data_IF_378900961995
#
_entry.id   IF_378900961995
#
_cell.length_a   1.000
_cell.length_b   1.000
_cell.length_c   1.000
_cell.angle_alpha   90.00
_cell.angle_beta   90.00
_cell.angle_gamma   90.00
#
_symmetry.space_group_name_H-M   'P 1'
#
loop_
_entity.id
_entity.type
_entity.pdbx_description
1 polymer ?
#
# COMPACT_ATOMS: atom_id res chain seq x y z
N UNK A 1 18.33 -18.06 -29.60
CA UNK A 1 18.61 -17.94 -28.09
C UNK A 1 19.76 -16.85 -28.12
N UNK A 2 19.14 -15.17 -28.03
CA UNK A 2 20.32 -14.67 -27.39
C UNK A 2 20.72 -14.39 -25.82
N UNK A 3 21.79 -15.30 -25.65
CA UNK A 3 22.46 -14.65 -24.71
C UNK A 3 22.93 -13.39 -23.87
N UNK A 4 21.57 -13.15 -23.40
CA UNK A 4 22.25 -11.29 -23.18
C UNK A 4 23.35 -11.58 -22.07
N UNK A 5 24.48 -11.28 -22.34
CA UNK A 5 25.41 -10.76 -21.40
C UNK A 5 25.26 -9.88 -20.49
N UNK A 6 25.24 -10.58 -19.30
CA UNK A 6 25.44 -9.46 -18.54
C UNK A 6 26.20 -8.29 -17.74
N UNK A 7 25.55 -7.45 -18.53
CA UNK A 7 27.15 -6.03 -18.32
C UNK A 7 27.07 -5.83 -17.23
N UNK A 8 28.36 -5.31 -16.90
CA UNK A 8 29.12 -5.07 -15.80
C UNK A 8 28.54 -3.74 -15.34
N UNK A 9 27.07 -3.83 -14.82
CA UNK A 9 26.73 -2.72 -14.50
C UNK A 9 27.15 -2.26 -13.01
N UNK A 10 26.79 -0.82 -12.93
CA UNK A 10 27.31 -0.17 -11.38
C UNK A 10 26.71 -1.59 -10.31
N UNK A 11 27.40 -1.61 -9.04
CA UNK A 11 26.36 -2.31 -8.31
C UNK A 11 25.46 -1.75 -7.51
N UNK A 12 25.38 -0.40 -7.68
CA UNK A 12 23.92 0.68 -7.37
C UNK A 12 24.16 0.62 -5.53
N UNK A 13 25.25 0.31 -4.85
CA UNK A 13 25.62 0.26 -3.82
C UNK A 13 25.02 -1.77 -2.75
N UNK A 14 24.64 -2.41 -3.95
CA UNK A 14 24.29 -3.64 -3.26
C UNK A 14 25.65 -4.52 -3.64
N UNK A 15 25.42 -5.78 -2.63
CA UNK A 15 26.34 -6.81 -2.58
C UNK A 15 26.11 -7.74 -3.77
N UNK A 16 27.34 -8.29 -4.44
CA UNK A 16 27.38 -9.03 -5.20
C UNK A 16 26.33 -10.10 -5.13
N UNK A 17 25.93 -10.87 -4.18
CA UNK A 17 24.84 -11.66 -3.72
C UNK A 17 23.41 -10.95 -3.75
N UNK A 18 23.01 -9.54 -3.58
CA UNK A 18 21.79 -9.05 -3.95
C UNK A 18 21.84 -8.53 -5.17
N UNK A 19 22.74 -8.61 -6.05
CA UNK A 19 22.88 -8.04 -7.70
C UNK A 19 22.37 -9.73 -7.77
N UNK A 20 23.21 -10.60 -7.75
CA UNK A 20 22.79 -12.04 -8.37
C UNK A 20 21.41 -12.54 -7.89
N UNK A 21 20.60 -12.04 -6.51
CA UNK A 21 19.28 -12.64 -6.70
C UNK A 21 18.51 -11.76 -7.76
N UNK A 22 18.44 -11.02 -7.71
CA UNK A 22 17.87 -9.48 -8.49
C UNK A 22 17.78 -9.83 -9.83
N UNK A 23 18.75 -10.25 -10.63
CA UNK A 23 19.93 -10.52 -11.89
C UNK A 23 18.50 -12.15 -12.12
N UNK A 24 18.54 -12.80 -11.63
CA UNK A 24 18.27 -14.18 -11.76
C UNK A 24 16.67 -14.19 -11.72
N UNK A 25 16.12 -12.95 -11.27
CA UNK A 25 14.20 -12.61 -11.54
C UNK A 25 14.13 -12.06 -13.12
N UNK A 26 14.12 -13.18 -14.02
CA UNK A 26 14.31 -12.91 -15.47
C UNK A 26 13.40 -13.99 -16.31
N UNK A 27 12.64 -13.93 -16.85
CA UNK A 27 11.43 -12.72 -17.77
C UNK A 27 11.14 -12.14 -15.81
N UNK A 28 10.53 -10.95 -16.38
CA UNK A 28 9.54 -9.93 -15.13
C UNK A 28 8.45 -11.04 -14.61
N UNK A 29 7.77 -11.59 -14.96
CA UNK A 29 7.16 -12.91 -14.09
C UNK A 29 7.95 -13.17 -13.09
N UNK A 30 9.42 -13.53 -13.19
CA UNK A 30 9.77 -13.96 -12.12
C UNK A 30 10.03 -13.54 -10.78
N UNK A 31 9.88 -12.30 -10.82
CA UNK A 31 9.86 -10.96 -10.12
C UNK A 31 8.63 -10.71 -9.49
N UNK A 32 7.25 -11.08 -10.30
CA UNK A 32 5.89 -11.36 -9.91
C UNK A 32 6.34 -12.43 -8.52
N UNK A 33 6.36 -13.59 -9.48
CA UNK A 33 6.40 -14.79 -8.47
C UNK A 33 7.29 -14.43 -7.23
N UNK A 34 8.09 -13.77 -6.96
CA UNK A 34 9.01 -13.83 -5.69
C UNK A 34 8.06 -12.28 -4.97
N UNK A 35 7.62 -11.88 -5.17
CA UNK A 35 7.18 -10.68 -4.87
C UNK A 35 5.60 -11.66 -4.22
N UNK A 36 5.00 -12.59 -5.38
CA UNK A 36 4.03 -13.16 -4.21
C UNK A 36 4.16 -13.98 -3.56
N UNK A 37 5.58 -14.78 -3.16
CA UNK A 37 5.53 -15.54 -2.01
C UNK A 37 5.87 -14.81 -0.66
N UNK A 38 5.83 -13.83 -0.67
CA UNK A 38 6.35 -12.22 0.69
C UNK A 38 5.07 -12.47 1.28
N UNK A 39 5.25 -12.16 2.95
CA UNK A 39 4.50 -11.58 3.56
C UNK A 39 3.61 -10.40 3.13
N UNK A 40 2.57 -9.80 2.87
CA UNK A 40 1.99 -8.69 2.93
C UNK A 40 1.78 -7.86 4.42
N UNK A 41 2.62 -6.73 4.19
CA UNK A 41 2.44 -5.95 5.48
C UNK A 41 1.30 -5.31 5.23
N UNK A 42 0.38 -6.04 6.45
CA UNK A 42 -1.43 -5.32 6.10
C UNK A 42 -0.96 -4.00 7.82
N UNK A 43 0.05 -3.87 7.97
CA UNK A 43 -0.21 -3.08 9.25
C UNK A 43 0.68 -1.35 8.76
N UNK A 44 1.20 -1.46 7.32
CA UNK A 44 2.23 -0.35 6.86
C UNK A 44 3.01 -0.11 7.35
N UNK A 45 3.88 -0.64 8.34
CA UNK A 45 4.93 -0.30 9.16
C UNK A 45 6.16 0.29 8.78
N UNK A 46 6.16 -0.12 7.43
CA UNK A 46 7.53 1.27 6.75
C UNK A 46 7.48 1.38 5.35
N UNK A 47 8.36 1.99 4.69
CA UNK A 47 8.66 1.85 2.78
C UNK A 47 10.29 1.31 2.96
N UNK A 48 9.80 0.24 1.96
CA UNK A 48 10.91 -0.52 2.04
C UNK A 48 11.99 -0.53 1.37
N UNK A 49 13.15 -0.14 1.09
CA UNK A 49 14.01 -0.61 -0.03
C UNK A 49 14.07 -2.00 -0.98
N UNK A 50 14.69 -2.14 -1.99
CA UNK A 50 14.90 -3.46 -2.53
C UNK A 50 16.05 -4.56 -0.91
N UNK A 51 17.22 -3.84 -1.05
CA UNK A 51 17.78 -4.40 0.18
C UNK A 51 16.84 -5.38 1.47
N UNK A 52 16.13 -3.86 1.99
CA UNK A 52 15.38 -4.47 2.97
C UNK A 52 14.21 -5.92 2.74
N UNK A 53 13.42 -5.82 1.50
CA UNK A 53 12.84 -6.76 1.32
C UNK A 53 13.31 -8.00 1.12
N UNK A 54 14.52 -8.20 0.58
CA UNK A 54 15.51 -8.95 0.40
C UNK A 54 15.54 -9.72 1.97
N UNK A 55 15.97 -8.91 2.75
CA UNK A 55 16.11 -9.42 4.23
C UNK A 55 15.25 -9.86 4.86
N UNK A 56 14.04 -9.16 5.32
CA UNK A 56 12.77 -8.94 6.10
C UNK A 56 11.82 -9.68 5.41
N UNK A 57 11.78 -10.45 4.13
CA UNK A 57 10.96 -10.90 2.95
C UNK A 57 9.56 -10.50 3.48
N UNK A 58 9.04 -9.10 3.75
CA UNK A 58 7.85 -8.50 3.69
C UNK A 58 7.62 -7.37 2.83
N UNK A 59 6.39 -7.14 2.46
CA UNK A 59 6.38 -5.70 1.55
C UNK A 59 4.77 -5.54 1.73
N UNK A 60 5.01 -3.93 1.22
CA UNK A 60 3.41 -3.23 0.57
C UNK A 60 3.70 -3.03 -0.48
N UNK A 61 2.19 -2.29 -0.98
CA UNK A 61 1.94 -1.90 -2.34
C UNK A 61 3.84 -1.39 -2.97
N UNK A 62 4.00 -0.29 -2.22
CA UNK A 62 5.12 0.51 -2.58
C UNK A 62 6.81 -0.39 -2.37
N UNK A 63 6.84 -1.23 -1.42
CA UNK A 63 7.67 -1.95 -1.44
C UNK A 63 8.25 -2.72 -2.18
N UNK A 64 6.91 -3.93 -3.15
CA UNK A 64 7.05 -4.65 -3.87
C UNK A 64 7.30 -3.38 -5.04
N UNK A 65 6.81 -2.44 -5.68
CA UNK A 65 7.25 -1.70 -6.68
C UNK A 65 8.52 -1.19 -6.75
N UNK A 66 8.87 -0.81 -5.63
CA UNK A 66 10.39 -0.23 -5.68
C UNK A 66 11.16 -1.59 -5.97
N UNK A 67 11.42 -2.59 -5.19
CA UNK A 67 11.47 -3.73 -5.34
C UNK A 67 11.59 -4.40 -6.65
N UNK A 68 10.57 -4.53 -7.29
CA UNK A 68 11.01 -4.58 -8.78
C UNK A 68 11.04 -3.46 -9.85
N UNK A 69 11.11 -2.37 -9.42
CA UNK A 69 11.92 -1.13 -10.10
C UNK A 69 13.61 -1.32 -10.05
N UNK A 70 13.87 -1.90 -8.71
CA UNK A 70 15.42 -2.58 -8.43
C UNK A 70 15.86 -3.84 -9.63
N UNK A 71 15.01 -4.74 -9.46
CA UNK A 71 15.03 -6.02 -10.20
C UNK A 71 15.11 -5.84 -11.70
N UNK A 72 14.11 -4.54 -11.92
CA UNK A 72 14.06 -3.97 -13.69
C UNK A 72 15.52 -3.32 -14.15
N UNK A 73 15.81 -2.71 -12.94
CA UNK A 73 17.30 -1.58 -13.33
C UNK A 73 18.31 -2.45 -13.44
N UNK A 74 18.78 -3.87 -12.47
CA UNK A 74 19.66 -4.68 -12.52
C UNK A 74 19.59 -4.98 -13.65
N UNK A 75 18.64 -6.21 -14.35
CA UNK A 75 18.42 -6.29 -15.16
C UNK A 75 18.54 -5.33 -16.66
N UNK A 76 19.20 -4.05 -16.56
CA UNK A 76 19.66 -3.31 -17.55
C UNK A 76 18.33 -2.49 -18.16
N UNK A 77 16.87 -2.45 -17.35
CA UNK A 77 15.71 -1.25 -17.49
C UNK A 77 15.46 -0.39 -16.81
N UNK A 78 15.12 0.71 -17.28
CA UNK A 78 14.35 1.71 -16.67
C UNK A 78 13.75 1.18 -15.44
N UNK A 79 14.24 2.18 -14.43
CA UNK A 79 13.13 1.75 -13.11
C UNK A 79 12.06 2.51 -13.11
N UNK A 80 11.01 2.51 -13.79
CA UNK A 80 9.80 3.15 -13.96
C UNK A 80 8.70 2.61 -13.09
N UNK A 81 8.47 3.61 -11.86
CA UNK A 81 6.92 3.45 -11.16
C UNK A 81 5.83 4.18 -11.85
N UNK A 82 4.63 3.84 -12.00
CA UNK A 82 3.46 4.42 -11.98
C UNK A 82 2.58 4.50 -10.49
N UNK A 83 2.15 5.33 -10.42
CA UNK A 83 0.87 5.62 -9.29
C UNK A 83 -0.16 5.90 -9.77
N UNK A 84 -1.01 4.81 -9.28
CA UNK A 84 -2.63 4.96 -9.64
C UNK A 84 -3.86 5.08 -8.01
N UNK A 85 -4.51 6.49 -8.62
CA UNK A 85 -5.07 6.85 -7.41
C UNK A 85 -6.66 6.48 -7.87
N UNK A 86 -6.97 6.14 -6.53
CA UNK A 86 -8.41 5.76 -5.93
C UNK A 86 -9.23 6.97 -5.37
N UNK A 87 -10.44 6.95 -5.59
CA UNK A 87 -11.14 7.28 -4.84
C UNK A 87 -11.85 6.42 -3.49
N UNK A 88 -12.52 6.87 -2.11
CA UNK A 88 -12.61 6.35 -1.12
C UNK A 88 -12.04 4.88 -1.33
N UNK A 89 -10.43 4.47 -1.16
CA UNK A 89 -10.09 3.69 -1.73
C UNK A 89 -8.73 3.48 -1.19
N UNK A 90 -7.84 2.97 -1.22
CA UNK A 90 -6.25 3.40 -1.24
C UNK A 90 -5.38 3.36 -2.87
N UNK A 91 -4.22 4.00 -2.48
CA UNK A 91 -4.25 4.42 -4.04
C UNK A 91 -3.25 3.15 -4.40
N UNK A 92 -2.44 2.70 -5.20
CA UNK A 92 -1.34 1.21 -5.85
C UNK A 92 -0.52 1.81 -6.71
N UNK A 93 0.59 1.20 -6.29
CA UNK A 93 2.00 1.46 -7.07
C UNK A 93 2.50 0.24 -7.83
N UNK A 94 2.64 0.60 -8.90
CA UNK A 94 3.11 -0.76 -10.02
C UNK A 94 4.58 -0.14 -10.23
N UNK A 95 5.42 -1.49 -10.90
CA UNK A 95 6.41 -1.25 -11.85
C UNK A 95 6.25 -1.45 -13.53
N UNK A 96 6.63 -0.41 -14.04
CA UNK A 96 6.33 -0.57 -15.38
C UNK A 96 7.95 -1.39 -16.03
N UNK A 97 7.39 -2.27 -17.30
CA UNK A 97 8.37 -2.93 -17.59
C UNK A 97 8.18 -2.58 -19.63
N UNK A 98 8.64 -2.66 -20.56
CA UNK A 98 8.52 -2.63 -21.78
C UNK A 98 9.21 -3.96 -22.40
N UNK A 99 8.58 -4.93 -23.10
CA UNK A 99 8.70 -5.85 -23.53
C UNK A 99 8.19 -5.81 -25.46
N UNK A 100 9.00 -6.17 -26.20
CA UNK A 100 8.19 -6.19 -28.17
C UNK A 100 7.22 -5.15 -28.10
N UNK A 101 8.03 -3.61 -27.21
CA UNK A 101 7.33 -2.33 -27.76
C UNK A 101 5.77 -1.93 -27.13
N UNK A 102 5.66 -3.31 -26.25
CA UNK A 102 4.40 -3.15 -24.86
C UNK A 102 4.59 -2.72 -23.98
N UNK A 103 3.44 -2.25 -23.22
CA UNK A 103 4.02 -2.17 -21.68
C UNK A 103 3.04 -3.55 -20.79
N UNK A 104 3.96 -3.46 -20.03
CA UNK A 104 3.79 -4.71 -18.37
C UNK A 104 3.75 -3.87 -17.36
N UNK A 105 3.30 -4.46 -16.19
CA UNK A 105 3.65 -3.95 -14.92
C UNK A 105 3.55 -5.15 -14.22
N UNK A 106 4.44 -5.10 -12.97
CA UNK A 106 4.28 -5.41 -11.58
C UNK A 106 4.25 -5.33 -10.66
N UNK A 107 3.23 -5.94 -9.55
CA UNK A 107 2.83 -5.02 -8.37
C UNK A 107 2.53 -6.35 -7.57
N UNK A 108 2.62 -5.88 -6.06
CA UNK A 108 1.93 -6.57 -5.33
C UNK A 108 0.70 -5.65 -4.31
N UNK A 109 -0.27 -6.58 -4.59
CA UNK A 109 -1.77 -6.13 -3.46
C UNK A 109 -2.73 -6.73 -2.77
N UNK A 110 -3.10 -6.77 -2.12
CA UNK A 110 -4.44 -7.32 -1.16
C UNK A 110 -5.45 -7.56 -2.13
N UNK A 111 -5.26 -7.46 -3.12
CA UNK A 111 -6.56 -7.46 -3.75
C UNK A 111 -5.57 -8.54 -5.31
N UNK A 112 -6.55 -9.83 -5.52
CA UNK A 112 -5.89 -10.40 -6.32
C UNK A 112 -5.70 -10.26 -8.19
N UNK A 113 -7.18 -9.37 -8.28
CA UNK A 113 -6.85 -8.67 -9.62
C UNK A 113 -5.41 -7.84 -10.02
N UNK A 114 -4.73 -6.81 -8.75
CA UNK A 114 -4.27 -5.60 -8.75
C UNK A 114 -2.77 -6.13 -8.77
N UNK A 115 -2.11 -7.38 -9.18
CA UNK A 115 -0.88 -7.63 -9.57
C UNK A 115 -0.47 -7.33 -11.08
N UNK A 116 0.47 -8.79 -11.60
CA UNK A 116 0.67 -8.80 -12.68
C UNK A 116 0.20 -8.41 -14.09
N UNK A 117 0.60 -7.48 -15.19
CA UNK A 117 -0.11 -7.40 -16.14
C UNK A 117 1.27 -7.92 -17.51
N UNK A 118 0.83 -8.75 -17.93
CA UNK A 118 1.76 -8.87 -19.28
C UNK A 118 2.01 -8.02 -20.18
N UNK A 119 2.93 -7.69 -20.80
CA UNK A 119 3.46 -7.02 -21.87
C UNK A 119 2.81 -6.45 -23.22
N UNK A 120 1.06 -6.07 -23.14
CA UNK A 120 0.39 -6.34 -23.91
C UNK A 120 -0.54 -4.42 -24.84
N UNK A 121 0.15 -4.01 -23.60
CA UNK A 121 -0.35 -2.92 -23.99
C UNK A 121 0.05 -1.75 -24.44
N UNK A 122 -0.30 -1.36 -25.50
CA UNK A 122 -0.26 0.05 -26.20
C UNK A 122 0.55 0.90 -25.54
N UNK A 123 -0.25 1.72 -25.42
CA UNK A 123 -0.21 3.03 -24.15
C UNK A 123 -0.48 2.54 -22.14
N UNK A 124 0.03 3.55 -21.84
CA UNK A 124 0.30 3.51 -20.59
C UNK A 124 -1.16 3.88 -19.71
N UNK A 125 -2.13 4.16 -20.59
CA UNK A 125 -3.91 4.39 -20.43
C UNK A 125 -4.76 2.57 -20.66
N UNK A 126 -4.27 2.64 -21.58
CA UNK A 126 -4.90 0.64 -21.98
C UNK A 126 -4.33 -0.45 -20.54
N UNK A 127 -3.21 -0.20 -20.00
CA UNK A 127 -2.58 -0.99 -19.24
C UNK A 127 -3.11 -0.40 -17.95
N UNK A 128 -3.53 0.67 -17.80
CA UNK A 128 -4.52 1.12 -16.39
C UNK A 128 -5.65 0.80 -16.58
N UNK A 129 -6.09 0.86 -17.63
CA UNK A 129 -7.80 0.88 -17.94
C UNK A 129 -7.54 -0.96 -17.69
N UNK A 130 -6.93 -1.51 -17.76
CA UNK A 130 -6.90 -3.50 -17.40
C UNK A 130 -6.81 -3.48 -15.78
N UNK A 131 -6.84 -2.53 -14.91
CA UNK A 131 -6.94 -2.58 -13.61
C UNK A 131 -8.30 -2.37 -12.92
N UNK A 132 -9.21 -2.07 -13.71
CA UNK A 132 -10.37 -0.98 -13.24
C UNK A 132 -11.31 -2.01 -12.45
N UNK A 133 -11.59 -2.82 -13.29
CA UNK A 133 -12.24 -3.92 -12.68
C UNK A 133 -12.14 -4.89 -11.99
N UNK A 134 -10.70 -4.72 -11.30
CA UNK A 134 -10.07 -5.73 -10.16
C UNK A 134 -10.12 -4.29 -8.92
N UNK A 135 -9.74 -2.99 -9.59
CA UNK A 135 -9.79 -1.94 -8.16
C UNK A 135 -11.21 -1.51 -7.68
N UNK A 136 -11.47 -1.95 -6.55
CA UNK A 136 -12.49 -1.57 -5.66
C UNK A 136 -12.54 -2.07 -4.34
N UNK A 137 -13.29 -0.83 -3.64
CA UNK A 137 -13.51 -1.15 -2.40
C UNK A 137 -14.24 -2.34 -1.62
N UNK A 138 -14.21 -2.23 -0.37
CA UNK A 138 -15.37 -3.24 0.15
C UNK A 138 -16.89 -3.53 -0.06
N UNK A 139 -17.04 -2.28 -0.26
CA UNK A 139 -18.44 -1.98 -0.70
C UNK A 139 -18.65 -2.37 -1.67
N UNK A 140 -17.85 -2.50 -2.73
CA UNK A 140 -18.47 -3.25 -4.21
C UNK A 140 -18.39 -1.90 -5.22
N UNK A 141 -17.44 -0.87 -4.63
CA UNK A 141 -17.60 -0.04 -6.24
C UNK A 141 -16.45 0.08 -6.86
N UNK A 142 -16.40 0.23 -8.07
CA UNK A 142 -15.01 0.69 -8.37
C UNK A 142 -14.47 2.19 -8.29
N UNK A 143 -12.65 1.78 -7.84
CA UNK A 143 -12.73 2.65 -7.11
C UNK A 143 -11.26 3.69 -7.95
N UNK A 144 -10.62 3.44 -8.99
CA UNK A 144 -9.78 3.97 -9.96
C UNK A 144 -10.15 5.02 -10.54
N UNK A 145 -9.50 6.07 -10.91
CA UNK A 145 -9.82 7.47 -10.69
C UNK A 145 -8.97 8.39 -12.02
N UNK A 146 -7.42 8.24 -11.32
CA UNK A 146 -6.42 8.88 -12.12
C UNK A 146 -5.34 7.84 -11.84
N UNK A 147 -4.04 8.14 -12.85
CA UNK A 147 -3.12 7.75 -12.75
C UNK A 147 -1.87 8.75 -13.01
N UNK A 148 -0.89 8.72 -12.67
CA UNK A 148 0.46 9.89 -12.95
C UNK A 148 0.84 9.54 -13.81
N UNK A 149 2.04 10.20 -14.70
CA UNK A 149 2.97 9.78 -15.81
C UNK A 149 4.32 8.69 -14.73
N UNK A 150 4.80 7.87 -15.45
CA UNK A 150 5.61 7.18 -15.56
C UNK A 150 6.87 7.99 -14.73
N UNK A 151 7.47 7.10 -13.03
CA UNK A 151 8.57 8.05 -12.81
C UNK A 151 9.74 7.52 -12.93
N UNK A 152 10.70 7.59 -13.46
CA UNK A 152 12.49 6.83 -13.26
C UNK A 152 12.35 7.36 -11.62
N UNK A 153 13.08 6.24 -11.10
CA UNK A 153 12.82 6.40 -9.66
C UNK A 153 14.74 6.50 -9.71
N UNK A 154 15.49 6.42 -10.33
CA UNK A 154 16.77 6.52 -10.73
C UNK A 154 17.09 8.09 -10.22
N UNK A 155 15.79 9.10 -10.23
CA UNK A 155 15.87 10.45 -9.76
C UNK A 155 16.23 10.32 -8.12
N UNK A 156 16.24 9.15 -7.59
CA UNK A 156 16.49 9.02 -6.28
C UNK A 156 17.67 8.41 -5.73
N UNK A 157 18.19 8.50 -6.59
CA UNK A 157 20.05 7.95 -6.52
C UNK A 157 20.76 8.20 -5.40
N UNK A 158 20.42 9.75 -5.04
CA UNK A 158 21.21 10.45 -4.15
C UNK A 158 20.43 9.50 -2.69
N UNK A 159 19.49 9.50 -2.34
CA UNK A 159 18.51 8.98 -1.19
C UNK A 159 19.64 7.64 -1.44
N UNK A 160 20.09 6.51 -2.45
CA UNK A 160 20.20 5.48 -2.13
C UNK A 160 19.19 4.47 -2.28
N UNK A 161 18.01 4.53 -2.69
CA UNK A 161 16.64 3.86 -3.19
C UNK A 161 16.77 2.63 -2.89
N UNK A 162 17.83 1.81 -3.60
CA UNK A 162 18.14 0.34 -3.08
C UNK A 162 18.54 -0.01 -2.03
N UNK A 163 18.90 0.50 -1.50
CA UNK A 163 19.99 0.08 -0.05
C UNK A 163 19.94 0.86 0.82
N UNK A 164 19.09 1.37 1.37
CA UNK A 164 18.40 2.43 2.01
C UNK A 164 17.96 1.42 3.06
N UNK A 165 18.29 1.67 4.77
CA UNK A 165 17.97 1.09 5.99
C UNK A 165 16.52 1.69 6.54
N UNK A 166 16.57 2.97 6.30
CA UNK A 166 15.39 3.37 6.80
C UNK A 166 14.48 3.60 6.06
N UNK A 167 13.53 4.66 6.13
CA UNK A 167 12.02 4.59 5.53
C UNK A 167 11.67 5.41 4.19
N UNK A 168 11.84 4.81 2.68
CA UNK A 168 12.12 5.67 1.87
C UNK A 168 10.57 6.53 1.52
N UNK A 169 9.91 7.12 2.61
CA UNK A 169 8.53 7.31 2.30
C UNK A 169 8.46 9.06 1.60
N UNK A 170 9.87 9.58 1.49
CA UNK A 170 9.52 10.48 0.74
C UNK A 170 9.54 10.31 -0.79
N UNK A 171 9.88 9.04 -1.94
CA UNK A 171 9.58 8.46 -2.87
C UNK A 171 7.80 8.31 -3.18
N UNK A 172 7.07 7.61 -2.17
CA UNK A 172 5.24 8.08 -2.35
C UNK A 172 4.94 9.07 -1.92
N UNK A 173 5.23 10.05 -1.51
CA UNK A 173 4.79 11.26 -1.29
C UNK A 173 5.22 12.60 -2.60
N UNK A 174 6.39 11.72 -3.35
CA UNK A 174 6.43 12.68 -4.45
C UNK A 174 5.62 12.06 -5.56
N UNK A 175 5.44 10.77 -5.34
CA UNK A 175 4.55 10.34 -6.65
C UNK A 175 3.02 10.86 -6.08
N UNK A 176 2.64 11.16 -5.06
CA UNK A 176 0.67 11.29 -4.52
C UNK A 176 1.18 12.65 -4.73
N UNK A 177 2.27 13.55 -5.04
CA UNK A 177 2.12 15.07 -4.95
C UNK A 177 2.86 15.61 -6.89
N UNK A 178 2.93 14.50 -7.80
CA UNK A 178 2.99 15.05 -9.07
C UNK A 178 1.47 15.04 -9.63
N UNK A 179 1.15 15.49 -10.86
CA UNK A 179 0.31 15.65 -11.26
C UNK A 179 -0.67 13.84 -12.02
N UNK A 180 -1.72 13.58 -11.75
CA UNK A 180 -2.22 12.52 -12.21
C UNK A 180 -3.16 12.98 -12.91
N UNK A 181 -3.41 12.28 -14.43
CA UNK A 181 -4.53 12.60 -15.64
C UNK A 181 -5.80 11.50 -15.36
N UNK A 182 -7.29 12.14 -15.20
CA UNK A 182 -8.65 11.35 -15.21
C UNK A 182 -7.92 10.24 -16.28
N UNK A 183 -8.75 8.96 -15.60
CA UNK A 183 -8.83 7.98 -16.03
C UNK A 183 -9.98 7.80 -17.00
N UNK A 184 -11.08 8.49 -16.34
CA UNK A 184 -12.97 8.47 -16.86
C UNK A 184 -13.00 9.51 -16.80
N UNK A 185 -14.34 9.78 -17.87
CA UNK A 185 -15.08 11.07 -17.89
C UNK A 185 -15.81 10.87 -16.63
N UNK A 186 -16.25 11.81 -16.25
CA UNK A 186 -17.66 11.89 -15.22
C UNK A 186 -18.95 11.33 -15.22
N UNK A 187 -19.18 11.19 -16.82
CA UNK A 187 -20.38 10.41 -16.99
C UNK A 187 -19.73 8.90 -17.08
N UNK A 188 -18.67 8.37 -17.12
CA UNK A 188 -18.35 7.37 -17.24
C UNK A 188 -18.31 6.70 -15.76
N UNK A 189 -17.53 7.41 -14.85
CA UNK A 189 -17.46 7.32 -13.48
C UNK A 189 -18.83 7.23 -13.27
N UNK A 190 -19.97 7.35 -13.36
CA UNK A 190 -21.53 7.77 -12.71
C UNK A 190 -21.98 6.49 -13.30
N UNK A 191 -21.55 5.92 -14.67
CA UNK A 191 -22.26 4.85 -15.13
C UNK A 191 -21.17 3.57 -14.64
N UNK A 192 -20.51 3.53 -14.09
CA UNK A 192 -19.96 2.26 -13.14
C UNK A 192 -20.70 1.44 -12.59
N UNK A 193 -21.15 0.25 -13.00
CA UNK A 193 -21.69 -0.97 -12.09
C UNK A 193 -21.06 -1.31 -11.20
N UNK A 194 -21.83 -1.77 -9.64
CA UNK A 194 -20.99 -2.62 -8.76
C UNK A 194 -20.44 -3.74 -9.46
N UNK A 195 -19.23 -4.18 -8.67
CA UNK A 195 -18.70 -5.10 -8.30
C UNK A 195 -19.78 -6.25 -8.60
N UNK A 196 -19.91 -7.40 -9.34
CA UNK A 196 -20.83 -8.56 -9.17
C UNK A 196 -19.93 -9.56 -7.83
N UNK A 197 -21.11 -10.20 -6.99
CA UNK A 197 -20.41 -11.28 -5.63
C UNK A 197 -19.50 -12.22 -6.11
N UNK A 198 -19.50 -12.41 -7.61
CA UNK A 198 -18.66 -13.48 -7.65
C UNK A 198 -17.07 -12.68 -7.85
N UNK A 199 -17.12 -11.68 -8.44
CA UNK A 199 -15.80 -11.11 -8.82
C UNK A 199 -15.12 -10.45 -7.52
N UNK A 200 -16.49 -9.85 -6.74
CA UNK A 200 -15.85 -9.61 -5.45
C UNK A 200 -15.29 -10.90 -4.24
N UNK A 201 -15.82 -11.95 -4.55
CA UNK A 201 -15.06 -12.79 -3.64
C UNK A 201 -13.59 -13.45 -4.44
N UNK A 202 -13.64 -13.30 -5.40
CA UNK A 202 -12.67 -13.76 -6.20
C UNK A 202 -11.44 -12.46 -6.01
N UNK A 203 -11.70 -11.52 -5.68
CA UNK A 203 -10.51 -10.33 -5.75
C UNK A 203 -9.76 -10.32 -4.38
N UNK A 204 -11.11 -10.83 -3.23
CA UNK A 204 -10.52 -11.19 -1.63
C UNK A 204 -9.24 -12.28 -1.63
N UNK A 205 -9.56 -13.13 -2.56
CA UNK A 205 -8.51 -14.60 -2.37
C UNK A 205 -6.83 -14.23 -2.15
N UNK A 206 -6.79 -14.44 -1.49
CA UNK A 206 -5.09 -14.39 -0.95
C UNK A 206 -5.07 -12.85 -0.14
N UNK A 207 -6.28 -12.45 0.39
CA UNK A 207 -5.83 -11.03 1.09
C UNK A 207 -5.35 -11.43 2.91
N UNK A 208 -4.29 -10.53 3.04
CA UNK A 208 -3.81 -10.86 4.08
C UNK A 208 -4.84 -9.50 5.10
N UNK A 209 -5.12 -10.56 6.70
CA UNK A 209 -5.65 -9.77 7.75
C UNK A 209 -4.96 -9.27 8.64
N UNK A 210 -4.89 -8.20 9.33
CA UNK A 210 -4.39 -7.83 10.69
C UNK A 210 -4.88 -9.40 11.58
N UNK A 211 -3.86 -9.42 12.17
CA UNK A 211 -4.46 -10.23 13.20
C UNK A 211 -5.29 -9.33 14.28
N UNK A 212 -6.16 -10.23 15.01
CA UNK A 212 -7.58 -9.74 15.40
C UNK A 212 -6.64 -9.50 16.91
N UNK A 213 -6.43 -7.88 17.47
CA UNK A 213 -5.76 -7.96 19.02
C UNK A 213 -6.25 -8.55 19.81
N UNK A 214 -5.32 -9.00 20.61
CA UNK A 214 -6.46 -9.45 21.74
C UNK A 214 -7.39 -8.59 22.83
N UNK A 215 -7.93 -9.39 23.18
CA UNK A 215 -9.10 -8.61 23.72
C UNK A 215 -8.25 -8.13 24.87
N UNK A 216 -8.37 -6.30 25.55
CA UNK A 216 -7.68 -6.08 26.53
C UNK A 216 -7.85 -7.00 27.57
N UNK A 217 -6.33 -7.05 28.53
CA UNK A 217 -6.45 -8.05 29.44
C UNK A 217 -7.55 -7.04 30.47
N UNK A 218 -8.45 -7.92 31.06
CA UNK A 218 -9.29 -7.44 32.34
C UNK A 218 -7.82 -6.88 33.24
N UNK A 219 -7.28 -6.15 33.58
CA UNK A 219 -6.57 -5.36 34.97
C UNK A 219 -7.69 -5.88 35.84
N UNK A 220 -7.48 -6.21 36.51
CA UNK A 220 -7.50 -6.34 38.24
C UNK A 220 -8.23 -5.50 38.63
N UNK A 221 -8.86 -4.47 38.86
CA UNK A 221 -9.09 -3.14 39.42
C UNK A 221 -8.61 -3.55 40.77
N UNK A 222 -7.32 -2.99 40.99
CA UNK A 222 -7.20 -3.16 42.38
C UNK A 222 -7.37 -2.10 43.47
N UNK A 223 -8.80 -2.71 44.19
CA UNK A 223 -9.13 -1.76 44.87
C UNK A 223 -8.20 -1.45 45.86
N UNK A 224 -7.28 -0.31 46.13
CA UNK A 224 -6.77 -0.04 47.28
C UNK A 224 -7.73 0.53 48.59
N UNK A 225 -7.62 0.35 49.56
CA UNK A 225 -8.59 1.01 50.69
C UNK A 225 -7.81 1.84 50.76
N UNK A 226 -8.92 2.71 52.25
CA UNK A 226 -9.35 3.86 52.45
C UNK A 226 -9.56 4.90 52.06
N UNK A 227 -10.81 5.78 52.19
CA UNK A 227 -10.66 7.16 53.30
C UNK A 227 -12.04 6.97 53.77
N UNK A 228 -12.03 7.19 55.13
CA UNK A 228 -13.55 6.93 56.47
C UNK A 228 -13.68 8.57 55.78
N UNK A 229 -15.28 8.62 56.53
CA UNK A 229 -15.68 9.86 55.99
C UNK A 229 -15.74 10.55 57.76
N UNK A 230 -15.65 11.78 57.70
CA UNK A 230 -15.69 12.75 58.66
C UNK A 230 -17.14 12.53 60.04
N UNK A 231 -17.15 12.55 60.96
CA UNK A 231 -18.29 12.58 61.92
C UNK A 231 -19.16 13.59 61.60
N UNK A 232 -20.36 13.37 61.66
CA UNK A 232 -21.56 14.46 61.56
C UNK A 232 -20.96 15.17 63.40
N UNK A 233 -21.42 16.57 63.01
CA UNK A 233 -21.38 17.30 64.74
C UNK A 233 -22.61 18.00 64.51
N UNK A 234 -23.71 17.69 65.42
CA UNK A 234 -25.20 17.92 65.74
C UNK A 234 -25.40 19.15 66.44
N UNK A 235 -26.14 19.94 66.19
CA UNK A 235 -27.27 20.81 66.80
C UNK A 235 -26.94 22.20 66.33
N UNK A 236 -27.69 23.34 66.78
CA UNK A 236 -29.02 23.35 67.19
C UNK A 236 -29.82 24.59 66.15
N UNK A 237 -31.23 24.20 66.97
CA UNK A 237 -32.22 24.71 65.95
C UNK A 237 -32.60 26.02 66.40
N UNK A 238 -33.51 27.22 65.00
CA UNK A 238 -34.60 27.65 65.57
C UNK A 238 -34.91 28.28 64.48
N UNK A 239 -35.85 28.15 63.38
CA UNK A 239 -37.58 28.92 63.50
C UNK A 239 -37.51 29.75 62.54
N UNK A 240 -38.39 29.53 61.83
CA UNK A 240 -38.88 30.84 60.75
C UNK A 240 -39.57 30.20 59.85
N UNK A 241 -41.12 30.44 60.35
CA UNK A 241 -42.22 29.87 59.10
C UNK A 241 -42.09 31.56 57.99
N UNK A 242 -42.75 31.21 56.76
CA UNK A 242 -43.93 31.85 56.03
C UNK A 242 -44.59 30.86 55.01
N UNK A 243 -45.29 30.33 54.59
CA UNK A 243 -45.27 30.03 53.24
C UNK A 243 -46.30 30.24 52.23
N UNK A 244 -46.39 29.89 50.94
CA UNK A 244 -46.63 30.10 49.82
C UNK A 244 -47.74 30.63 49.73
N UNK A 245 -48.55 31.29 48.39
CA UNK A 245 -48.35 30.40 46.77
C UNK A 245 -48.88 31.40 45.69
N UNK A 246 -48.43 30.71 44.31
CA UNK A 246 -48.71 31.37 43.08
C UNK A 246 -48.46 31.13 41.64
N UNK A 247 -48.54 30.21 40.79
CA UNK A 247 -49.20 30.34 39.74
C UNK A 247 -49.86 31.47 39.03
N UNK A 248 -49.19 31.99 37.88
CA UNK A 248 -49.69 31.74 36.68
C UNK A 248 -48.72 31.72 35.83
#
# INVERSE_FOLDING_TARGET
MASVRAGGGASFGLTPREVSTLARLTPPWRIQKFLDDLDYDVRAEGCRSARRVLRERRVQCMDAALFAAAALRVQGQAPLLLDLEAVQDDDHVVALFRRYGRWGAIARSNYSGLRFREPLFASIRDLVLSYVEGYFNLRREKTLRRYSRPVDVSRFDARRWMTADDDLWDIPNYLAGIPHVRLLTPGEEEALAPVSGVVFGAGLVGRAEAPLSPPPSRRSVSRSPTSRPPRRARRARSAGRSGPPGAR
#
